data_IF_979339994065
#
_entry.id   IF_979339994065
#
_cell.length_a   1.000
_cell.length_b   1.000
_cell.length_c   1.000
_cell.angle_alpha   90.00
_cell.angle_beta   90.00
_cell.angle_gamma   90.00
#
_symmetry.space_group_name_H-M   'P 1'
#
loop_
_entity.id
_entity.type
_entity.pdbx_description
1 polymer ?
#
# COMPACT_ATOMS: atom_id res chain seq x y z
N UNK A 1 -11.99 -5.93 -6.88
CA UNK A 1 -11.89 -6.55 -5.66
C UNK A 1 -11.18 -5.37 -4.37
N UNK A 2 -11.86 -5.58 -3.00
CA UNK A 2 -11.03 -4.00 -2.44
C UNK A 2 -10.43 -4.68 -1.63
N UNK A 3 -8.63 -4.36 -1.18
CA UNK A 3 -8.23 -4.92 -0.48
C UNK A 3 -7.93 -3.54 0.87
N UNK A 4 -8.14 -2.07 0.81
CA UNK A 4 -8.10 -0.84 1.38
C UNK A 4 -8.29 -1.78 3.26
N UNK A 5 -8.47 -2.55 3.52
CA UNK A 5 -9.38 -2.69 4.80
C UNK A 5 -10.67 -2.11 5.02
N UNK A 6 -11.29 -1.12 4.30
CA UNK A 6 -12.33 -0.10 4.53
C UNK A 6 -13.98 -1.43 5.03
N UNK A 7 -13.98 -2.24 3.80
CA UNK A 7 -15.13 -3.04 4.54
C UNK A 7 -14.60 -4.28 4.90
N UNK A 8 -13.49 -4.90 4.50
CA UNK A 8 -13.17 -5.81 5.18
C UNK A 8 -11.78 -5.57 5.90
N UNK A 9 -11.38 -5.92 6.98
CA UNK A 9 -10.35 -6.04 7.86
C UNK A 9 -9.19 -6.07 7.20
N UNK A 10 -7.97 -5.82 6.98
CA UNK A 10 -7.02 -6.78 6.43
C UNK A 10 -6.38 -7.75 7.01
N UNK A 11 -6.74 -7.76 8.41
CA UNK A 11 -6.06 -8.54 9.80
C UNK A 11 -7.15 -9.88 9.29
N UNK A 12 -8.42 -9.82 8.81
CA UNK A 12 -9.44 -10.99 8.41
C UNK A 12 -9.20 -11.44 7.44
N UNK A 13 -8.26 -10.91 6.62
CA UNK A 13 -7.52 -11.43 5.28
C UNK A 13 -6.88 -12.94 5.45
N UNK A 14 -7.47 -13.89 4.57
CA UNK A 14 -6.18 -15.30 4.67
C UNK A 14 -5.96 -15.31 3.46
N UNK A 15 -5.03 -16.36 3.31
CA UNK A 15 -4.36 -16.93 1.61
C UNK A 15 -4.29 -15.37 0.84
N UNK A 16 -4.78 -16.06 -0.29
CA UNK A 16 -4.11 -14.93 -1.26
C UNK A 16 -4.71 -13.92 -1.24
N UNK A 17 -6.12 -13.61 -0.48
CA UNK A 17 -6.22 -12.06 -0.44
C UNK A 17 -5.10 -11.23 0.80
N UNK A 18 -5.14 -11.87 1.81
CA UNK A 18 -3.88 -11.52 2.63
C UNK A 18 -2.62 -10.96 1.84
N UNK A 19 -2.10 -11.97 1.17
CA UNK A 19 -0.83 -11.34 0.41
C UNK A 19 -1.21 -10.19 -0.42
N UNK A 20 -2.13 -10.06 -1.20
CA UNK A 20 -2.78 -9.20 -2.38
C UNK A 20 -2.61 -7.56 -1.13
N UNK A 21 -3.46 -7.76 0.06
CA UNK A 21 -3.46 -6.51 0.71
C UNK A 21 -2.20 -6.16 1.10
N UNK A 22 -0.70 -7.06 1.46
CA UNK A 22 0.05 -7.07 1.64
C UNK A 22 1.16 -5.63 0.23
N UNK A 23 0.74 -6.22 -1.12
CA UNK A 23 1.25 -5.81 -2.01
C UNK A 23 0.27 -4.46 -2.48
N UNK A 24 -0.86 -4.45 -2.58
CA UNK A 24 -1.32 -3.13 -2.46
C UNK A 24 -0.87 -1.85 -1.76
N UNK A 25 -0.89 -0.56 -2.49
CA UNK A 25 -0.53 0.45 -1.82
C UNK A 25 -2.19 0.76 -0.83
N UNK A 26 -3.07 0.64 -1.58
CA UNK A 26 -4.47 1.38 -0.95
C UNK A 26 -4.27 0.71 0.92
N UNK A 27 -3.81 -0.03 1.36
CA UNK A 27 -3.90 -0.74 2.23
C UNK A 27 -3.10 0.31 3.49
N UNK A 28 -1.49 1.37 2.88
CA UNK A 28 -0.78 1.57 4.00
C UNK A 28 -1.60 2.90 4.07
N UNK A 29 -2.64 3.31 2.55
CA UNK A 29 -2.83 4.69 2.64
C UNK A 29 -4.07 4.91 2.91
N UNK A 30 -4.70 3.86 3.24
CA UNK A 30 -5.87 3.70 3.89
C UNK A 30 -5.72 4.12 5.50
N UNK A 31 -4.91 3.27 6.08
CA UNK A 31 -4.00 2.93 7.66
C UNK A 31 -3.51 4.60 8.08
N UNK A 32 -3.15 5.34 7.21
CA UNK A 32 -2.32 6.80 7.57
C UNK A 32 -3.19 8.04 7.12
N UNK A 33 -4.36 7.28 6.65
CA UNK A 33 -5.61 8.44 6.61
C UNK A 33 -6.17 8.18 7.36
N UNK A 34 -6.95 6.81 7.86
CA UNK A 34 -7.53 6.40 8.72
C UNK A 34 -7.08 6.90 10.58
N UNK A 35 -5.69 6.48 10.35
CA UNK A 35 -4.59 7.05 11.20
C UNK A 35 -4.53 8.56 12.14
N UNK A 36 -4.34 9.35 11.16
CA UNK A 36 -4.12 11.02 10.83
C UNK A 36 -4.97 11.86 11.03
N UNK A 37 -6.69 11.45 10.49
CA UNK A 37 -7.56 12.20 10.45
C UNK A 37 -8.67 11.71 11.36
N UNK A 38 -8.94 10.24 11.94
CA UNK A 38 -9.83 9.99 13.13
C UNK A 38 -8.98 10.05 14.54
N UNK A 39 -7.95 9.88 14.12
CA UNK A 39 -7.09 9.50 15.48
C UNK A 39 -5.77 10.47 15.61
N UNK A 40 -5.64 11.73 15.06
CA UNK A 40 -4.79 12.54 15.31
C UNK A 40 -3.33 12.12 15.15
N UNK A 41 -3.25 10.41 14.78
CA UNK A 41 -1.65 10.34 14.81
C UNK A 41 -0.55 10.92 14.31
N UNK A 42 0.55 10.69 14.55
CA UNK A 42 2.04 11.58 14.44
C UNK A 42 2.74 10.79 13.77
N UNK A 43 4.12 10.91 12.52
CA UNK A 43 4.61 10.75 11.76
C UNK A 43 5.27 9.33 12.60
N UNK A 44 5.73 9.23 13.90
CA UNK A 44 6.18 8.31 15.02
C UNK A 44 5.49 7.35 14.76
N UNK A 45 4.23 7.31 14.68
CA UNK A 45 3.22 6.45 14.54
C UNK A 45 2.72 5.62 13.55
N UNK A 46 2.91 6.37 12.27
CA UNK A 46 2.79 6.34 11.06
C UNK A 46 4.06 5.84 10.26
N UNK A 47 4.64 6.12 10.66
CA UNK A 47 6.25 5.86 9.73
C UNK A 47 6.27 4.68 8.91
N UNK A 48 5.76 3.66 9.66
CA UNK A 48 5.54 2.00 8.88
C UNK A 48 5.01 1.82 7.62
N UNK A 49 3.78 2.71 7.48
CA UNK A 49 2.78 2.21 6.33
C UNK A 49 3.30 3.95 5.43
N UNK A 50 4.25 4.56 6.14
CA UNK A 50 4.76 5.59 4.78
C UNK A 50 6.19 5.15 3.84
N UNK A 51 6.72 4.11 4.74
CA UNK A 51 8.13 3.33 4.04
C UNK A 51 7.25 2.38 3.68
N UNK A 52 6.45 1.85 3.90
CA UNK A 52 6.11 0.55 3.07
C UNK A 52 5.12 1.10 1.65
N UNK A 53 4.88 2.65 1.73
CA UNK A 53 4.07 3.21 0.46
C UNK A 53 5.39 3.50 -0.77
N UNK A 54 6.68 4.17 0.10
CA UNK A 54 7.80 4.33 -0.43
C UNK A 54 8.61 3.10 -1.07
N UNK A 55 8.60 1.80 -0.44
CA UNK A 55 9.16 0.94 -0.95
C UNK A 55 8.35 0.44 -2.39
N UNK A 56 6.83 0.09 -1.88
CA UNK A 56 6.20 -0.30 -3.16
C UNK A 56 6.08 0.55 -4.35
N UNK A 57 5.82 2.08 -3.90
CA UNK A 57 6.24 2.85 -5.62
C UNK A 57 7.69 2.76 -5.74
N UNK A 58 8.70 2.02 -5.24
CA UNK A 58 10.00 2.08 -6.20
C UNK A 58 10.09 1.02 -6.36
N UNK A 59 9.22 0.23 -5.96
CA UNK A 59 9.06 -1.36 -6.35
C UNK A 59 8.28 -1.24 -8.02
N UNK A 60 7.24 -0.83 -8.09
CA UNK A 60 6.84 -0.48 -9.01
C UNK A 60 6.58 0.27 -10.28
N UNK A 61 7.69 1.59 -9.92
CA UNK A 61 8.61 1.90 -10.34
C UNK A 61 9.75 1.37 -11.66
N UNK A 62 10.30 0.68 -10.45
CA UNK A 62 11.99 -0.38 -10.92
C UNK A 62 11.04 -1.52 -12.13
N UNK A 63 10.04 -2.05 -11.59
CA UNK A 63 9.52 -2.84 -12.38
C UNK A 63 8.66 -2.20 -13.52
N UNK A 64 8.60 -1.13 -13.95
CA UNK A 64 7.49 -0.56 -14.72
C UNK A 64 8.84 -0.26 -15.81
N UNK A 65 9.99 0.71 -15.38
CA UNK A 65 10.83 0.86 -15.93
C UNK A 65 11.37 -0.96 -16.70
N UNK A 66 11.81 -1.66 -16.22
CA UNK A 66 12.36 -2.95 -16.71
C UNK A 66 11.74 -3.78 -17.38
N UNK A 67 10.04 -3.81 -17.32
CA UNK A 67 9.06 -4.42 -18.24
C UNK A 67 8.53 -3.82 -19.34
N UNK A 68 8.62 -2.20 -19.48
CA UNK A 68 7.87 -1.30 -20.31
C UNK A 68 9.55 -1.72 -21.22
N UNK A 69 9.33 -2.56 -22.19
CA UNK A 69 9.59 -2.03 -23.64
C UNK A 69 9.52 -0.68 -24.01
N UNK A 70 11.06 -0.14 -24.84
CA UNK A 70 11.08 1.24 -25.18
C UNK A 70 9.62 2.07 -26.34
N UNK A 71 8.66 2.66 -25.42
CA UNK A 71 7.45 2.61 -26.45
C UNK A 71 8.21 3.84 -27.38
N UNK A 72 8.40 3.60 -28.37
CA UNK A 72 8.84 4.48 -29.62
C UNK A 72 10.61 4.29 -30.32
N UNK A 73 10.55 4.73 -31.57
CA UNK A 73 12.20 4.53 -31.65
C UNK A 73 12.96 5.39 -31.36
#
# INVERSE_FOLDING_TARGET
VQFSGMFVPVSSLTGGAWFAARIFPSTYFQAISVGTFTKALGLASLWRNVVALGVLALIYFVASVSLLHKQED
#
